data_IF_175529771721
#
_entry.id   IF_175529771721
#
_cell.length_a   1.000
_cell.length_b   1.000
_cell.length_c   1.000
_cell.angle_alpha   90.00
_cell.angle_beta   90.00
_cell.angle_gamma   90.00
#
_symmetry.space_group_name_H-M   'P 1'
#
loop_
_entity.id
_entity.type
_entity.pdbx_description
1 polymer ?
#
# COMPACT_ATOMS: atom_id res chain seq x y z
N UNK A 1 -17.64 7.60 -69.73
CA UNK A 1 -17.63 6.97 -68.53
C UNK A 1 -17.45 7.83 -67.09
N UNK A 2 -16.16 8.83 -66.91
CA UNK A 2 -15.57 9.64 -66.41
C UNK A 2 -16.23 10.47 -65.92
N UNK A 3 -17.23 11.57 -66.28
CA UNK A 3 -17.82 12.59 -65.61
C UNK A 3 -18.66 12.20 -64.46
N UNK A 4 -19.48 11.37 -64.95
CA UNK A 4 -21.04 10.73 -63.80
C UNK A 4 -20.23 10.70 -62.34
N UNK A 5 -18.89 9.32 -62.44
CA UNK A 5 -17.93 9.42 -61.04
C UNK A 5 -17.38 10.58 -61.06
N UNK A 6 -17.30 11.29 -61.26
CA UNK A 6 -16.55 12.47 -60.60
C UNK A 6 -17.63 13.60 -59.75
N UNK A 7 -18.34 13.49 -60.51
CA UNK A 7 -19.89 14.42 -59.77
C UNK A 7 -19.94 13.39 -58.64
N UNK A 8 -19.90 12.35 -58.95
CA UNK A 8 -20.77 11.17 -57.34
C UNK A 8 -19.87 11.61 -56.20
N UNK A 9 -18.15 11.82 -56.73
CA UNK A 9 -16.98 11.45 -55.53
C UNK A 9 -17.28 13.02 -54.85
N UNK A 10 -17.76 13.73 -55.93
CA UNK A 10 -17.52 15.51 -55.24
C UNK A 10 -19.02 15.56 -54.10
N UNK A 11 -20.00 15.23 -54.90
CA UNK A 11 -21.23 15.34 -53.95
C UNK A 11 -20.72 14.17 -52.37
N UNK A 12 -20.40 12.58 -52.76
CA UNK A 12 -20.50 12.50 -52.04
C UNK A 12 -18.95 13.02 -50.62
N UNK A 13 -18.06 13.75 -51.29
CA UNK A 13 -16.94 14.80 -50.01
C UNK A 13 -17.57 15.63 -50.09
N UNK A 14 -18.71 16.34 -50.54
CA UNK A 14 -19.60 17.77 -50.29
C UNK A 14 -20.69 17.23 -49.24
N UNK A 15 -21.09 15.63 -49.12
CA UNK A 15 -22.14 15.24 -48.24
C UNK A 15 -21.32 15.05 -47.09
N UNK A 16 -19.74 14.43 -47.14
CA UNK A 16 -19.10 14.14 -45.66
C UNK A 16 -18.66 15.30 -45.18
N UNK A 17 -18.27 16.58 -45.87
CA UNK A 17 -18.06 18.02 -45.42
C UNK A 17 -18.93 18.70 -44.99
N UNK A 18 -20.01 18.37 -45.44
CA UNK A 18 -21.49 19.28 -44.91
C UNK A 18 -21.76 18.61 -43.60
N UNK A 19 -22.35 17.29 -43.78
CA UNK A 19 -21.95 16.44 -42.79
C UNK A 19 -21.08 17.17 -41.52
N UNK A 20 -19.96 16.95 -42.11
CA UNK A 20 -18.65 17.26 -41.04
C UNK A 20 -19.38 18.79 -40.21
N UNK A 21 -19.39 19.94 -41.10
CA UNK A 21 -19.82 20.94 -40.59
C UNK A 21 -21.07 21.05 -40.10
N UNK A 22 -22.46 20.26 -40.40
CA UNK A 22 -23.59 20.31 -40.26
C UNK A 22 -23.80 19.09 -38.48
N UNK A 23 -23.15 18.43 -38.47
CA UNK A 23 -22.80 17.67 -37.06
C UNK A 23 -22.02 18.26 -36.11
N UNK A 24 -20.86 18.70 -36.51
CA UNK A 24 -20.24 19.72 -35.61
C UNK A 24 -20.33 21.10 -35.25
N UNK A 25 -20.94 21.47 -34.86
CA UNK A 25 -21.46 22.65 -34.24
C UNK A 25 -20.57 22.47 -32.53
N UNK A 26 -19.73 23.60 -31.94
CA UNK A 26 -18.87 23.59 -30.87
C UNK A 26 -18.30 22.13 -30.48
N UNK A 27 -17.71 21.27 -31.46
CA UNK A 27 -16.74 20.36 -30.98
C UNK A 27 -15.35 20.94 -30.37
N UNK A 28 -15.25 22.33 -30.02
CA UNK A 28 -14.00 22.82 -29.87
C UNK A 28 -14.35 23.34 -28.26
N UNK A 29 -13.80 23.26 -26.92
CA UNK A 29 -13.98 23.94 -26.00
C UNK A 29 -13.75 25.27 -26.21
N UNK A 30 -15.27 25.87 -25.53
CA UNK A 30 -14.85 27.73 -25.78
C UNK A 30 -14.24 28.28 -24.39
N UNK A 31 -13.54 27.98 -23.75
CA UNK A 31 -13.07 28.09 -22.54
C UNK A 31 -11.66 28.94 -23.22
N UNK A 32 -11.46 30.66 -22.41
CA UNK A 32 -10.24 30.69 -22.57
C UNK A 32 -8.68 30.87 -22.09
N UNK A 33 -9.10 29.87 -20.82
CA UNK A 33 -8.13 29.32 -19.82
C UNK A 33 -8.25 27.83 -19.64
N UNK A 34 -7.09 27.14 -19.18
CA UNK A 34 -7.26 26.18 -18.85
C UNK A 34 -8.25 25.73 -17.91
N UNK A 35 -9.04 24.84 -17.89
CA UNK A 35 -9.96 24.35 -17.24
C UNK A 35 -10.09 23.61 -16.53
N UNK A 36 -9.89 22.71 -14.89
CA UNK A 36 -10.09 21.73 -14.27
C UNK A 36 -10.94 20.96 -13.66
N UNK A 37 -11.16 20.33 -14.74
CA UNK A 37 -12.57 19.57 -14.65
C UNK A 37 -12.51 18.53 -13.49
N UNK A 38 -12.85 18.21 -12.30
CA UNK A 38 -12.56 17.39 -11.49
C UNK A 38 -14.46 16.52 -11.16
N UNK A 39 -14.01 15.22 -11.28
CA UNK A 39 -15.08 14.46 -11.03
C UNK A 39 -15.12 13.43 -9.74
N UNK A 40 -16.08 13.09 -9.51
CA UNK A 40 -16.16 11.33 -8.97
C UNK A 40 -16.32 10.85 -9.87
N UNK A 41 -16.02 9.26 -9.58
CA UNK A 41 -16.14 8.59 -9.93
C UNK A 41 -17.33 7.16 -9.03
N UNK A 42 -18.14 6.50 -9.62
CA UNK A 42 -18.72 6.40 -10.46
C UNK A 42 -19.41 6.87 -11.53
N UNK A 43 -19.43 7.43 -12.66
CA UNK A 43 -20.60 8.61 -13.04
C UNK A 43 -20.70 8.31 -14.13
N UNK A 44 -22.02 8.51 -14.67
CA UNK A 44 -22.53 8.40 -16.02
C UNK A 44 -22.19 9.15 -17.19
N UNK A 45 -22.02 8.31 -18.10
CA UNK A 45 -21.59 9.38 -19.30
C UNK A 45 -22.66 10.87 -19.81
N UNK A 46 -23.51 10.30 -19.45
CA UNK A 46 -24.23 11.94 -19.26
C UNK A 46 -24.14 12.63 -18.40
N UNK A 47 -24.05 12.46 -17.18
CA UNK A 47 -23.72 13.35 -16.26
C UNK A 47 -22.36 14.11 -16.48
N UNK A 48 -21.64 12.99 -17.02
CA UNK A 48 -20.02 13.95 -16.84
C UNK A 48 -19.77 14.38 -18.70
N UNK A 49 -20.51 14.02 -19.48
CA UNK A 49 -21.15 14.76 -20.81
C UNK A 49 -21.50 16.93 -20.21
N UNK A 50 -22.59 16.48 -19.49
CA UNK A 50 -23.38 17.65 -18.87
C UNK A 50 -22.25 18.50 -18.10
N UNK A 51 -21.53 17.64 -16.84
CA UNK A 51 -20.54 18.78 -16.56
C UNK A 51 -18.93 19.38 -17.91
N UNK A 52 -18.93 18.63 -18.71
CA UNK A 52 -17.98 19.10 -19.46
C UNK A 52 -18.80 19.78 -19.86
N UNK A 53 -19.86 20.15 -20.69
CA UNK A 53 -20.62 21.41 -21.89
C UNK A 53 -20.48 22.09 -20.85
N UNK A 54 -20.77 22.14 -19.54
CA UNK A 54 -21.34 23.64 -18.72
C UNK A 54 -19.80 24.01 -18.40
N UNK A 55 -18.70 23.20 -17.85
CA UNK A 55 -17.12 23.87 -17.86
C UNK A 55 -16.65 24.20 -19.25
N UNK A 56 -16.51 23.93 -19.91
CA UNK A 56 -16.06 23.54 -21.08
C UNK A 56 -16.96 24.58 -22.47
N UNK A 57 -17.60 24.36 -22.99
CA UNK A 57 -18.96 24.82 -24.05
C UNK A 57 -18.12 23.64 -24.83
N UNK A 58 -17.96 22.34 -24.39
CA UNK A 58 -17.64 21.78 -25.40
C UNK A 58 -18.94 20.76 -25.79
N UNK A 59 -19.39 21.24 -26.87
CA UNK A 59 -20.74 20.05 -26.58
C UNK A 59 -20.50 19.01 -27.44
N UNK A 60 -20.89 17.80 -26.91
CA UNK A 60 -20.47 16.56 -27.41
C UNK A 60 -21.64 15.42 -28.93
N UNK A 61 -21.47 14.89 -29.12
CA UNK A 61 -22.27 14.39 -29.97
C UNK A 61 -23.23 13.70 -29.51
N UNK A 62 -24.54 13.44 -29.92
CA UNK A 62 -25.55 12.67 -29.51
C UNK A 62 -24.99 11.20 -29.07
N UNK A 63 -23.62 10.53 -29.31
CA UNK A 63 -23.50 9.30 -29.11
C UNK A 63 -22.47 9.27 -27.81
N UNK A 64 -21.75 10.56 -27.26
CA UNK A 64 -20.71 10.83 -26.98
C UNK A 64 -20.61 9.25 -25.91
N UNK A 65 -21.74 8.35 -25.12
CA UNK A 65 -21.47 7.12 -24.62
C UNK A 65 -21.13 6.44 -25.58
N UNK A 66 -21.83 5.77 -26.41
CA UNK A 66 -21.59 5.19 -28.10
C UNK A 66 -20.04 4.83 -28.17
N UNK A 67 -19.32 6.14 -28.01
CA UNK A 67 -18.12 6.65 -28.44
C UNK A 67 -16.96 6.31 -27.54
N UNK A 68 -17.44 6.85 -26.64
CA UNK A 68 -16.44 6.73 -25.16
C UNK A 68 -16.16 5.18 -24.95
N UNK A 69 -17.01 4.36 -25.04
CA UNK A 69 -17.31 2.56 -24.80
C UNK A 69 -16.47 1.90 -26.04
N UNK A 70 -17.18 2.37 -27.03
CA UNK A 70 -15.98 1.50 -28.62
C UNK A 70 -14.59 1.98 -28.43
N UNK A 71 -13.95 3.05 -27.51
CA UNK A 71 -13.00 3.83 -27.61
C UNK A 71 -12.11 3.05 -25.91
N UNK A 72 -13.22 2.03 -25.53
CA UNK A 72 -12.83 1.04 -23.96
C UNK A 72 -12.52 2.48 -22.84
N UNK A 73 -13.37 3.88 -23.10
CA UNK A 73 -13.38 4.53 -21.86
C UNK A 73 -14.39 3.85 -20.90
N UNK A 74 -14.07 3.62 -19.60
CA UNK A 74 -14.72 3.71 -18.62
C UNK A 74 -14.65 4.70 -17.10
N UNK A 75 -15.96 4.90 -16.92
CA UNK A 75 -16.25 6.15 -15.79
C UNK A 75 -16.94 4.85 -14.41
N UNK A 76 -16.41 4.32 -14.33
CA UNK A 76 -16.95 3.15 -13.09
C UNK A 76 -16.01 2.95 -12.10
N UNK A 77 -14.74 3.24 -12.47
CA UNK A 77 -13.62 3.54 -11.48
C UNK A 77 -13.64 4.59 -10.32
N UNK A 78 -14.41 3.51 -9.01
CA UNK A 78 -14.32 4.42 -7.57
C UNK A 78 -13.20 5.73 -7.53
N UNK A 79 -13.50 6.97 -7.33
CA UNK A 79 -12.07 8.09 -7.00
C UNK A 79 -12.66 9.03 -7.26
N UNK A 80 -12.19 9.92 -7.08
CA UNK A 80 -11.71 11.43 -7.59
C UNK A 80 -10.81 11.65 -8.87
N UNK A 81 -11.35 12.19 -10.46
CA UNK A 81 -10.15 12.27 -11.08
C UNK A 81 -10.50 13.78 -11.68
N UNK A 82 -9.25 14.22 -11.49
CA UNK A 82 -8.86 15.57 -11.88
C UNK A 82 -8.16 16.15 -13.58
N UNK A 83 -8.86 16.43 -14.75
CA UNK A 83 -8.48 16.66 -16.26
C UNK A 83 -8.33 18.11 -16.05
N UNK A 84 -7.31 18.69 -16.90
CA UNK A 84 -6.83 19.55 -17.32
C UNK A 84 -7.17 19.84 -18.75
N UNK A 85 -8.46 20.35 -19.18
CA UNK A 85 -9.11 20.68 -20.53
C UNK A 85 -8.24 22.10 -20.97
N UNK A 86 -7.57 22.36 -22.27
CA UNK A 86 -6.68 23.07 -22.64
C UNK A 86 -8.21 24.43 -23.57
N UNK A 87 -7.72 25.38 -23.94
CA UNK A 87 -8.46 26.32 -24.97
C UNK A 87 -8.88 25.28 -26.05
N UNK A 88 -9.76 25.64 -26.66
CA UNK A 88 -9.81 24.56 -28.28
C UNK A 88 -9.85 23.58 -27.70
N UNK A 89 -9.73 22.20 -26.87
CA UNK A 89 -9.67 21.13 -26.64
C UNK A 89 -11.20 20.95 -27.55
N UNK A 90 -10.64 19.97 -28.88
CA UNK A 90 -11.65 18.95 -29.36
C UNK A 90 -12.76 18.26 -28.94
N UNK A 91 -13.18 17.75 -29.42
CA UNK A 91 -14.13 16.28 -28.68
C UNK A 91 -12.93 15.17 -29.20
N UNK A 92 -12.67 15.05 -29.92
CA UNK A 92 -11.73 13.99 -30.28
C UNK A 92 -10.45 13.91 -29.51
N UNK A 93 -9.79 14.89 -29.16
CA UNK A 93 -8.60 15.16 -28.10
C UNK A 93 -9.32 14.95 -26.53
N UNK A 94 -10.28 14.87 -26.63
CA UNK A 94 -11.04 15.22 -25.15
C UNK A 94 -11.20 13.43 -24.66
N UNK A 95 -11.73 12.81 -25.88
CA UNK A 95 -11.71 11.32 -25.66
C UNK A 95 -10.73 10.63 -25.38
N UNK A 96 -9.44 10.84 -26.27
CA UNK A 96 -7.88 10.74 -26.47
C UNK A 96 -7.35 10.71 -25.21
N UNK A 97 -7.51 12.07 -24.53
CA UNK A 97 -7.22 12.76 -23.19
C UNK A 97 -7.51 11.26 -21.92
N UNK A 98 -8.57 11.26 -21.92
CA UNK A 98 -9.34 10.48 -21.05
C UNK A 98 -8.76 9.28 -21.14
N UNK A 99 -8.77 8.81 -22.70
CA UNK A 99 -8.69 7.00 -22.72
C UNK A 99 -6.68 6.66 -22.42
N UNK A 100 -5.99 7.84 -22.70
CA UNK A 100 -4.58 8.40 -22.15
C UNK A 100 -4.41 8.37 -20.92
N UNK A 101 -5.34 8.89 -20.03
CA UNK A 101 -5.31 9.09 -18.70
C UNK A 101 -5.49 7.68 -17.61
N UNK A 102 -6.61 6.72 -18.67
CA UNK A 102 -6.77 5.74 -18.16
C UNK A 102 -5.94 4.37 -18.40
N UNK A 103 -5.16 4.82 -19.53
CA UNK A 103 -4.36 3.51 -19.42
C UNK A 103 -2.29 4.30 -19.00
N UNK A 104 -2.85 4.96 -18.62
CA UNK A 104 -1.70 6.03 -17.54
C UNK A 104 -1.01 4.67 -16.61
N UNK A 105 -0.04 4.33 -16.48
CA UNK A 105 0.50 3.63 -15.48
C UNK A 105 1.09 4.48 -14.60
N UNK A 106 1.39 4.54 -13.33
CA UNK A 106 1.98 5.24 -12.10
C UNK A 106 2.78 3.80 -11.56
N UNK A 107 4.16 4.55 -10.80
CA UNK A 107 4.43 4.09 -9.95
C UNK A 107 4.20 3.90 -8.44
N UNK A 108 3.45 3.21 -7.94
CA UNK A 108 3.60 3.75 -6.25
C UNK A 108 4.44 2.68 -5.28
N UNK A 109 5.04 3.24 -4.68
CA UNK A 109 5.59 2.45 -4.03
C UNK A 109 5.72 2.32 -2.31
N UNK A 110 5.49 1.20 -1.81
CA UNK A 110 4.83 0.81 -0.57
C UNK A 110 6.23 0.77 0.50
N UNK A 111 6.61 1.25 1.60
CA UNK A 111 7.60 1.48 1.94
C UNK A 111 7.41 0.34 3.82
N UNK A 112 8.52 -0.29 3.83
CA UNK A 112 8.44 -0.62 5.06
C UNK A 112 8.30 0.11 5.82
N UNK A 113 7.86 -0.17 7.45
CA UNK A 113 7.82 0.56 8.67
C UNK A 113 6.20 1.27 9.06
N UNK A 114 5.43 1.15 7.73
CA UNK A 114 4.77 2.19 7.56
C UNK A 114 3.27 1.28 8.46
N UNK A 115 2.74 1.96 9.32
CA UNK A 115 1.66 1.76 10.05
C UNK A 115 0.15 1.68 9.50
N UNK A 116 -0.92 1.19 9.56
CA UNK A 116 -1.77 1.08 9.03
C UNK A 116 -2.38 3.03 8.52
N UNK A 117 -2.43 3.54 9.27
CA UNK A 117 -2.95 5.05 8.92
C UNK A 117 -1.56 5.64 7.92
N UNK A 118 -0.48 5.39 8.45
CA UNK A 118 0.27 5.60 7.23
C UNK A 118 -0.15 5.05 5.67
N UNK A 119 -0.81 3.56 5.78
CA UNK A 119 -0.37 2.59 4.44
C UNK A 119 -1.76 3.28 3.74
N UNK A 120 -3.16 3.77 4.49
CA UNK A 120 -4.02 3.95 4.15
C UNK A 120 -4.01 5.55 3.76
N UNK A 121 -3.23 6.35 4.53
CA UNK A 121 -3.46 7.83 3.85
C UNK A 121 -2.39 8.21 2.61
N UNK A 122 -1.38 6.78 2.47
CA UNK A 122 0.40 7.53 1.49
C UNK A 122 -1.03 6.61 0.15
N UNK A 123 -1.83 5.66 0.45
CA UNK A 123 -2.48 5.21 -0.55
C UNK A 123 -3.36 5.82 -1.32
N UNK A 124 -4.53 6.57 -0.23
CA UNK A 124 -5.65 7.58 -0.95
C UNK A 124 -4.89 8.57 -1.49
N UNK A 125 -3.56 9.40 -1.01
CA UNK A 125 -3.31 10.36 -1.00
C UNK A 125 -2.86 10.31 -2.78
N UNK A 126 -2.04 9.07 -3.31
CA UNK A 126 -1.45 8.60 -4.55
C UNK A 126 -2.84 8.63 -5.11
N UNK A 127 -4.23 8.15 -5.31
CA UNK A 127 -4.89 7.87 -6.45
C UNK A 127 -6.17 9.06 -6.16
N UNK A 128 -6.14 10.12 -5.42
CA UNK A 128 -7.12 10.78 -5.14
C UNK A 128 -8.58 10.42 -4.04
N UNK A 129 -8.53 8.78 -3.34
CA UNK A 129 -9.27 8.47 -2.82
C UNK A 129 -9.85 9.05 -1.26
N UNK A 130 -11.03 8.99 -0.64
CA UNK A 130 -11.30 9.14 0.52
C UNK A 130 -10.19 8.29 1.07
N UNK A 131 -9.69 8.59 2.40
CA UNK A 131 -9.02 7.35 3.41
C UNK A 131 -9.53 6.56 3.98
N UNK A 132 -10.70 6.68 3.79
CA UNK A 132 -11.31 5.04 4.14
C UNK A 132 -11.73 4.25 3.07
N UNK A 133 -11.97 4.58 2.12
CA UNK A 133 -12.07 3.90 1.06
C UNK A 133 -11.31 2.65 1.19
N UNK A 134 -9.98 2.57 1.07
CA UNK A 134 -9.20 1.46 1.14
C UNK A 134 -9.15 0.25 2.24
N UNK A 135 -10.15 1.29 3.64
CA UNK A 135 -9.82 0.77 4.40
C UNK A 135 -11.53 -0.43 4.79
N UNK A 136 -12.42 0.36 4.21
CA UNK A 136 -13.67 -0.18 3.80
C UNK A 136 -13.37 -1.47 3.09
N UNK A 137 -12.83 -1.29 1.85
CA UNK A 137 -12.44 -2.26 1.22
C UNK A 137 -11.47 -3.76 1.54
N UNK A 138 -10.44 -3.42 2.47
CA UNK A 138 -9.61 -4.18 2.92
C UNK A 138 -10.67 -5.28 4.25
N UNK A 139 -11.60 -4.01 4.77
CA UNK A 139 -12.21 -5.15 5.92
C UNK A 139 -13.59 -5.71 5.52
N UNK A 140 -13.55 -5.52 3.94
CA UNK A 140 -15.12 -6.47 3.54
C UNK A 140 -14.82 -7.81 3.77
N UNK A 141 -15.75 -8.64 4.31
CA UNK A 141 -15.87 -9.84 4.84
C UNK A 141 -15.86 -10.54 3.11
N UNK A 142 -16.41 -10.00 2.32
CA UNK A 142 -16.56 -10.73 1.05
C UNK A 142 -15.03 -10.90 0.34
N UNK A 143 -14.40 -9.61 0.12
CA UNK A 143 -12.81 -9.51 -0.30
C UNK A 143 -12.04 -10.63 0.63
N UNK A 144 -12.11 -10.18 1.85
CA UNK A 144 -11.20 -11.27 2.80
C UNK A 144 -11.40 -12.80 2.71
N UNK A 145 -12.88 -13.50 2.77
CA UNK A 145 -13.20 -14.49 2.18
C UNK A 145 -12.82 -14.87 0.52
N UNK A 146 -12.76 -14.39 -0.35
CA UNK A 146 -11.86 -14.79 -1.55
C UNK A 146 -10.41 -14.89 -1.76
N UNK A 147 -10.04 -13.29 -1.13
CA UNK A 147 -8.45 -13.74 -0.66
C UNK A 147 -7.89 -14.48 -0.16
N UNK A 148 -8.74 -15.10 1.17
CA UNK A 148 -8.78 -16.23 2.18
C UNK A 148 -8.35 -17.72 1.54
N UNK A 149 -9.62 -17.63 0.63
CA UNK A 149 -9.75 -18.80 -0.13
C UNK A 149 -8.53 -19.13 -2.14
N UNK A 150 -8.09 -18.23 -1.96
CA UNK A 150 -7.26 -17.85 -2.86
C UNK A 150 -5.31 -18.00 -2.93
N UNK A 151 -5.48 -17.70 -1.20
CA UNK A 151 -3.75 -17.33 -1.01
C UNK A 151 -3.48 -18.46 -0.05
N UNK A 152 -2.51 -18.59 0.76
CA UNK A 152 -1.91 -19.01 1.79
C UNK A 152 -2.79 -18.60 3.50
N UNK A 153 -3.30 -17.29 3.02
CA UNK A 153 -3.88 -17.00 4.41
C UNK A 153 -5.47 -17.83 4.54
N UNK A 154 -5.21 -18.99 4.44
CA UNK A 154 -6.51 -20.06 4.96
C UNK A 154 -6.71 -20.07 5.67
N UNK A 155 -5.51 -20.49 6.63
CA UNK A 155 -5.63 -21.15 8.01
C UNK A 155 -5.56 -20.04 9.29
N UNK A 156 -5.22 -18.57 9.15
CA UNK A 156 -5.67 -17.57 9.75
C UNK A 156 -6.34 -16.12 9.08
N UNK A 157 -6.27 -16.54 8.30
CA UNK A 157 -7.72 -15.44 7.28
C UNK A 157 -6.67 -14.16 7.53
N UNK A 158 -6.88 -13.05 6.46
CA UNK A 158 -6.72 -11.50 6.86
C UNK A 158 -8.06 -11.32 7.58
N UNK A 159 -7.43 -10.25 7.84
CA UNK A 159 -8.32 -9.10 9.22
C UNK A 159 -7.36 -8.10 9.47
N UNK A 160 -8.29 -7.28 10.68
CA UNK A 160 -7.71 -6.39 10.83
C UNK A 160 -6.16 -6.34 11.69
N UNK A 161 -6.27 -7.09 11.92
CA UNK A 161 -4.78 -6.81 12.95
C UNK A 161 -3.52 -7.95 11.99
N UNK A 162 -4.10 -8.43 10.50
CA UNK A 162 -3.15 -9.36 9.42
C UNK A 162 -2.82 -8.27 8.74
N UNK A 163 -3.28 -7.56 8.55
CA UNK A 163 -3.46 -6.73 6.59
C UNK A 163 -1.61 -7.11 6.32
N UNK A 164 -1.27 -6.54 7.00
CA UNK A 164 0.46 -6.33 6.56
C UNK A 164 0.93 -7.58 6.48
N UNK A 165 0.24 -8.65 6.32
CA UNK A 165 0.80 -9.86 5.50
C UNK A 165 0.39 -9.71 3.70
N UNK A 166 0.01 -8.88 3.60
CA UNK A 166 -0.38 -8.76 1.93
C UNK A 166 0.44 -7.49 1.53
N UNK A 167 0.90 -6.66 2.23
CA UNK A 167 1.72 -5.36 1.98
C UNK A 167 3.03 -5.81 1.97
N UNK A 168 3.58 -6.41 0.56
CA UNK A 168 5.24 -6.43 0.66
C UNK A 168 5.57 -5.40 0.09
N UNK A 169 7.02 -4.99 0.74
CA UNK A 169 7.52 -3.61 0.73
C UNK A 169 8.34 -3.41 -1.07
N UNK A 170 7.48 -2.68 -1.95
CA UNK A 170 8.18 -2.30 -3.37
C UNK A 170 7.57 -1.95 -4.06
N UNK A 171 8.15 -1.04 -5.18
CA UNK A 171 7.52 -0.43 -6.18
C UNK A 171 6.57 -1.10 -7.09
N UNK A 172 5.36 -0.71 -7.19
CA UNK A 172 4.41 -1.17 -8.00
C UNK A 172 4.11 0.02 -8.99
N UNK A 173 3.73 -0.89 -10.16
CA UNK A 173 2.97 -0.33 -11.28
C UNK A 173 1.56 -0.32 -11.29
N UNK A 174 0.56 0.66 -11.48
CA UNK A 174 -0.49 0.90 -10.87
C UNK A 174 -1.10 1.22 -12.55
N UNK A 175 -2.75 1.01 -12.90
CA UNK A 175 -3.50 2.22 -13.22
C UNK A 175 -3.37 3.71 -12.73
N UNK A 176 -3.43 4.59 -13.16
CA UNK A 176 -3.61 5.92 -12.39
C UNK A 176 -5.42 6.06 -11.72
N UNK A 177 -6.29 5.65 -12.91
CA UNK A 177 -7.65 5.34 -12.32
C UNK A 177 -7.73 4.13 -11.76
N UNK A 178 -6.39 3.31 -11.26
CA UNK A 178 -6.73 2.19 -10.02
C UNK A 178 -7.87 2.12 -9.18
N UNK A 179 -8.96 1.09 -8.85
CA UNK A 179 -9.67 1.35 -7.27
C UNK A 179 -8.92 1.07 -6.49
N UNK A 180 -9.12 1.04 -5.13
CA UNK A 180 -8.86 0.74 -3.69
C UNK A 180 -8.76 -1.48 -4.10
N UNK A 181 -9.81 -1.40 -4.04
CA UNK A 181 -9.94 -3.11 -4.36
C UNK A 181 -9.13 -3.50 -5.68
N UNK A 182 -8.51 -2.97 -6.31
CA UNK A 182 -7.50 -3.06 -7.93
C UNK A 182 -6.47 -3.99 -7.50
N UNK A 183 -6.06 -2.37 -6.27
CA UNK A 183 -4.84 -2.25 -5.61
C UNK A 183 -4.25 -3.12 -4.20
N UNK A 184 -5.43 -3.64 -3.45
CA UNK A 184 -5.46 -4.44 -2.70
C UNK A 184 -5.43 -6.17 -3.61
N UNK A 185 -6.16 -5.81 -4.29
CA UNK A 185 -6.07 -7.19 -5.13
C UNK A 185 -4.61 -7.96 -5.87
N UNK A 186 -3.76 -6.60 -6.18
CA UNK A 186 -2.34 -6.71 -6.84
C UNK A 186 -1.73 -6.90 -5.80
N UNK A 187 -2.04 -6.44 -4.64
CA UNK A 187 -1.11 -6.65 -3.28
C UNK A 187 -0.84 -8.05 -2.70
N UNK A 188 -2.39 -8.38 -3.00
CA UNK A 188 -2.77 -10.06 -2.63
C UNK A 188 -1.82 -11.12 -3.23
N UNK A 189 -1.95 -10.57 -4.95
CA UNK A 189 -0.81 -11.73 -5.64
C UNK A 189 0.21 -11.45 -5.76
N UNK A 190 1.03 -10.26 -5.34
CA UNK A 190 1.91 -10.54 -5.17
C UNK A 190 2.92 -10.72 -3.58
N UNK A 191 1.87 -10.42 -2.59
CA UNK A 191 1.97 -11.29 -1.31
C UNK A 191 2.01 -12.77 -1.78
N UNK A 192 0.81 -13.37 -2.68
CA UNK A 192 1.22 -15.13 -2.96
C UNK A 192 2.54 -15.18 -3.53
N UNK A 193 3.24 -14.41 -4.60
CA UNK A 193 3.92 -14.85 -5.43
C UNK A 193 5.41 -14.69 -4.80
N UNK A 194 5.55 -13.39 -3.44
CA UNK A 194 6.21 -13.56 -2.37
C UNK A 194 6.60 -14.85 -1.32
N UNK A 195 5.37 -15.59 -1.23
CA UNK A 195 5.54 -16.70 -0.24
C UNK A 195 5.88 -17.70 -1.36
N UNK A 196 6.99 -18.27 -1.67
CA UNK A 196 7.71 -18.98 -2.47
C UNK A 196 7.10 -20.19 -1.20
N UNK A 197 7.55 -21.88 -2.40
CA UNK A 197 7.69 -22.90 -1.49
C UNK A 197 8.60 -23.06 -0.83
N UNK A 198 9.87 -22.19 -0.83
CA UNK A 198 11.05 -22.21 -0.10
C UNK A 198 10.55 -21.36 1.56
N UNK A 199 9.86 -20.04 1.25
CA UNK A 199 9.54 -18.81 2.53
C UNK A 199 8.77 -20.17 3.40
N UNK A 200 7.56 -21.03 2.56
CA UNK A 200 6.40 -21.68 3.04
C UNK A 200 7.58 -22.79 4.13
N UNK A 201 8.24 -23.65 3.46
CA UNK A 201 8.54 -24.60 4.15
C UNK A 201 9.58 -23.80 5.25
N UNK A 202 10.41 -22.82 5.10
CA UNK A 202 11.30 -22.21 6.15
C UNK A 202 10.28 -22.00 7.41
N UNK A 203 9.38 -20.79 7.04
CA UNK A 203 7.92 -20.43 7.97
C UNK A 203 7.64 -22.23 9.02
N UNK A 204 7.33 -23.10 8.31
CA UNK A 204 6.79 -24.31 8.49
C UNK A 204 7.82 -24.91 9.90
N UNK A 205 9.25 -25.38 9.46
CA UNK A 205 9.90 -25.61 9.93
C UNK A 205 10.49 -24.57 11.10
N UNK A 206 10.21 -23.11 11.61
CA UNK A 206 10.14 -22.65 12.56
C UNK A 206 9.01 -22.96 13.40
N UNK A 207 7.77 -23.59 12.86
CA UNK A 207 6.60 -23.79 13.65
C UNK A 207 5.58 -22.64 13.64
N UNK A 208 6.01 -21.52 12.35
CA UNK A 208 5.61 -20.20 12.22
C UNK A 208 4.58 -20.18 11.23
N UNK A 209 3.73 -19.60 11.09
CA UNK A 209 2.58 -19.43 10.03
C UNK A 209 3.52 -18.29 8.95
N UNK A 210 2.97 -18.03 7.87
CA UNK A 210 3.67 -17.09 7.12
C UNK A 210 3.49 -15.48 7.47
N UNK A 211 1.88 -15.52 7.94
CA UNK A 211 1.33 -14.18 9.04
C UNK A 211 2.36 -13.77 10.48
N UNK A 212 2.42 -15.27 11.33
CA UNK A 212 3.57 -15.39 12.20
C UNK A 212 4.95 -14.46 12.28
N UNK A 213 5.56 -15.09 11.14
CA UNK A 213 6.67 -14.29 10.59
C UNK A 213 6.72 -13.39 10.12
N UNK A 214 5.15 -12.21 9.53
CA UNK A 214 5.10 -11.31 9.51
C UNK A 214 5.31 -10.24 10.42
N UNK A 215 4.79 -10.69 11.59
CA UNK A 215 4.47 -10.55 13.21
C UNK A 215 5.80 -10.19 13.31
N UNK A 216 6.54 -11.13 13.21
CA UNK A 216 7.77 -11.38 14.52
C UNK A 216 8.63 -10.28 13.16
N UNK A 217 8.79 -10.20 12.28
CA UNK A 217 9.88 -9.13 11.36
C UNK A 217 8.98 -7.93 11.65
N UNK A 218 7.68 -7.74 11.74
CA UNK A 218 7.43 -6.32 11.83
C UNK A 218 8.01 -5.59 14.01
N UNK A 219 8.21 -6.43 14.44
CA UNK A 219 8.84 -6.08 15.81
C UNK A 219 10.82 -6.05 15.01
N UNK A 220 11.13 -6.99 14.41
CA UNK A 220 12.88 -7.07 14.30
C UNK A 220 12.66 -5.76 13.40
N UNK A 221 11.93 -5.47 12.47
CA UNK A 221 11.99 -3.84 11.89
C UNK A 221 11.95 -3.27 12.63
N UNK A 222 10.98 -2.77 13.84
CA UNK A 222 11.03 -1.36 14.94
C UNK A 222 11.86 -1.56 15.94
N UNK A 223 13.14 -2.84 15.59
CA UNK A 223 13.26 -3.11 16.88
C UNK A 223 14.69 -2.50 16.53
N UNK A 224 15.17 -2.34 15.70
CA UNK A 224 16.75 -1.89 15.29
C UNK A 224 16.89 -1.06 13.55
N UNK A 225 17.68 -0.04 13.19
CA UNK A 225 17.64 0.16 11.94
C UNK A 225 19.24 -0.55 11.06
N UNK A 226 19.82 -1.17 12.42
CA UNK A 226 21.24 -1.90 11.58
C UNK A 226 20.64 -3.17 10.94
N UNK A 227 20.73 -3.37 9.98
CA UNK A 227 20.25 -4.71 9.35
C UNK A 227 21.42 -5.87 9.69
N UNK A 228 22.65 -5.45 9.74
CA UNK A 228 23.38 -6.51 10.18
C UNK A 228 23.07 -7.03 11.28
N UNK A 229 21.87 -7.15 12.38
CA UNK A 229 21.58 -7.49 13.18
C UNK A 229 20.29 -8.34 13.39
N UNK A 230 19.62 -7.91 12.14
CA UNK A 230 18.01 -8.57 12.29
C UNK A 230 18.23 -10.24 12.73
N UNK A 231 19.13 -10.66 11.98
CA UNK A 231 19.30 -12.25 12.16
C UNK A 231 19.35 -12.40 13.65
N UNK A 232 20.67 -11.53 14.38
CA UNK A 232 20.54 -12.44 15.88
C UNK A 232 19.53 -11.52 16.91
N UNK A 233 18.77 -10.78 15.95
CA UNK A 233 17.24 -10.19 17.08
C UNK A 233 16.50 -10.82 17.06
N UNK A 234 16.40 -11.42 15.14
CA UNK A 234 15.26 -12.74 15.05
C UNK A 234 15.59 -13.86 15.82
N UNK A 235 16.37 -14.08 15.49
CA UNK A 235 17.17 -15.65 17.14
C UNK A 235 16.26 -15.58 18.08
N UNK A 236 16.76 -14.13 18.63
CA UNK A 236 16.55 -13.78 20.21
C UNK A 236 14.94 -14.23 20.57
N UNK A 237 14.35 -13.61 19.73
CA UNK A 237 12.84 -14.19 19.36
C UNK A 237 12.42 -15.20 19.20
N UNK A 238 12.84 -16.00 18.20
CA UNK A 238 12.88 -17.31 18.29
C UNK A 238 13.13 -18.03 19.20
N UNK A 239 14.18 -18.30 19.96
CA UNK A 239 14.27 -18.47 21.00
C UNK A 239 13.17 -18.72 22.50
N UNK A 240 13.20 -17.00 22.51
CA UNK A 240 12.32 -16.86 23.66
C UNK A 240 10.52 -17.04 23.52
N UNK A 241 10.21 -17.26 22.15
CA UNK A 241 9.14 -18.29 21.64
C UNK A 241 9.11 -19.87 21.98
N UNK A 242 10.10 -20.10 21.60
CA UNK A 242 10.49 -21.40 22.11
C UNK A 242 10.56 -21.72 23.23
N UNK A 243 10.65 -21.29 24.33
CA UNK A 243 11.06 -21.77 25.54
C UNK A 243 9.60 -20.73 26.44
N UNK A 244 8.56 -20.30 25.62
CA UNK A 244 7.82 -19.45 26.44
C UNK A 244 8.02 -18.56 27.21
N UNK A 245 8.98 -17.80 26.93
CA UNK A 245 9.53 -16.32 27.75
C UNK A 245 8.98 -15.63 26.92
N UNK A 246 8.42 -14.23 27.87
CA UNK A 246 7.87 -13.41 26.89
C UNK A 246 8.60 -12.49 26.19
N UNK A 247 8.45 -11.71 25.56
CA UNK A 247 8.92 -10.94 24.45
C UNK A 247 9.23 -10.03 24.47
N UNK A 248 9.25 -9.19 25.37
CA UNK A 248 9.01 -8.09 26.05
C UNK A 248 10.35 -6.93 24.84
N UNK A 249 9.03 -6.88 23.93
CA UNK A 249 9.69 -5.87 22.89
C UNK A 249 9.08 -4.61 23.32
N UNK A 250 10.27 -3.57 23.51
CA UNK A 250 9.24 -1.74 23.55
C UNK A 250 8.81 -1.57 22.35
N UNK A 251 8.72 -1.73 21.27
CA UNK A 251 8.37 -1.44 20.14
C UNK A 251 6.79 -2.06 20.09
N UNK A 252 6.45 -2.87 20.97
CA UNK A 252 4.88 -3.55 21.01
C UNK A 252 4.20 -2.38 22.17
N UNK A 253 4.73 -2.15 23.00
CA UNK A 253 4.60 -1.35 24.04
C UNK A 253 4.10 0.27 23.33
N UNK A 254 5.18 0.63 22.58
CA UNK A 254 5.32 1.60 21.86
C UNK A 254 3.80 1.82 21.06
N UNK A 255 3.65 0.65 20.30
CA UNK A 255 2.57 0.45 19.51
C UNK A 255 1.29 0.78 20.11
N UNK A 256 1.22 -0.27 21.53
CA UNK A 256 0.08 -0.03 22.14
C UNK A 256 -0.25 1.12 22.75
N UNK A 257 0.78 2.25 23.13
CA UNK A 257 0.60 3.31 23.69
C UNK A 257 0.01 4.25 22.68
N UNK A 258 0.60 4.61 21.34
CA UNK A 258 -0.24 5.25 20.11
C UNK A 258 0.74 6.23 20.26
N UNK A 259 2.24 6.42 20.98
CA UNK A 259 2.99 7.69 21.10
C UNK A 259 4.85 7.23 20.96
N UNK A 260 5.23 7.82 20.31
CA UNK A 260 6.82 7.64 20.15
C UNK A 260 7.59 8.20 21.40
N UNK A 261 8.55 7.45 21.74
CA UNK A 261 9.76 7.96 22.63
C UNK A 261 9.87 6.77 23.63
N UNK A 262 10.61 7.22 24.52
CA UNK A 262 11.24 5.97 25.53
C UNK A 262 9.83 5.30 26.43
N UNK A 263 9.90 3.80 26.00
CA UNK A 263 9.75 3.09 26.90
C UNK A 263 9.76 3.25 28.58
N UNK A 264 8.82 3.77 29.76
CA UNK A 264 9.16 3.71 30.99
C UNK A 264 7.83 2.30 31.95
N UNK A 265 8.24 2.07 33.30
CA UNK A 265 8.17 1.23 33.64
C UNK A 265 6.48 1.08 33.79
N UNK A 266 5.61 2.17 33.62
CA UNK A 266 4.68 2.37 33.74
C UNK A 266 4.19 1.85 32.07
N UNK A 267 4.46 2.39 31.41
CA UNK A 267 4.27 1.69 30.12
C UNK A 267 3.79 0.17 29.72
N UNK A 268 4.78 -0.31 30.13
CA UNK A 268 4.88 -1.94 30.00
C UNK A 268 3.84 -2.56 30.65
N UNK A 269 3.00 -1.93 31.66
CA UNK A 269 1.74 -2.57 32.35
C UNK A 269 0.48 -1.83 31.20
N UNK A 270 0.85 -1.86 30.27
CA UNK A 270 -0.59 -1.07 29.49
C UNK A 270 -1.49 -2.23 28.40
N UNK A 271 -2.52 -1.93 29.25
CA UNK A 271 -3.52 -3.44 28.45
C UNK A 271 -3.90 -3.35 27.36
N UNK A 272 -2.80 -4.16 26.32
CA UNK A 272 -3.49 -4.29 24.82
C UNK A 272 -2.76 -5.29 24.49
N UNK A 273 -3.29 -6.22 23.72
CA UNK A 273 -3.15 -7.45 22.69
C UNK A 273 -1.71 -7.35 22.59
N UNK A 274 -1.58 -6.15 22.32
CA UNK A 274 0.15 -5.75 21.47
C UNK A 274 1.06 -6.19 22.44
N UNK A 275 0.77 -5.79 23.91
CA UNK A 275 1.54 -5.90 24.81
C UNK A 275 2.26 -7.31 24.75
N UNK A 276 3.61 -7.41 24.58
CA UNK A 276 4.39 -8.39 24.91
C UNK A 276 5.48 -8.66 26.43
N UNK A 277 4.79 -7.70 26.91
CA UNK A 277 5.31 -7.34 28.65
C UNK A 277 4.25 -7.93 29.62
N UNK A 278 3.05 -8.46 29.02
CA UNK A 278 2.10 -9.12 29.82
C UNK A 278 1.81 -10.56 29.19
N UNK A 279 1.72 -10.63 27.80
CA UNK A 279 1.24 -11.77 27.08
C UNK A 279 2.45 -12.21 26.41
N UNK A 280 2.23 -13.66 26.68
CA UNK A 280 3.51 -14.53 26.24
C UNK A 280 3.00 -14.87 24.61
N UNK A 281 4.29 -15.51 23.65
CA UNK A 281 3.96 -15.60 22.26
C UNK A 281 4.09 -14.18 21.63
N UNK A 282 3.67 -13.96 20.36
CA UNK A 282 3.26 -12.77 19.34
C UNK A 282 2.45 -12.22 19.75
N UNK A 283 2.69 -10.61 19.47
CA UNK A 283 1.79 -9.93 19.15
C UNK A 283 -0.11 -9.95 18.22
N UNK A 284 -1.00 -9.67 19.02
CA UNK A 284 -2.27 -9.87 17.99
C UNK A 284 -2.13 -9.89 16.24
N UNK A 285 -1.15 -8.76 16.30
CA UNK A 285 -0.91 -8.71 15.03
C UNK A 285 0.62 -7.92 14.34
N UNK A 286 0.60 -7.88 13.32
CA UNK A 286 1.95 -7.04 13.03
C UNK A 286 2.05 -5.54 13.37
N UNK A 287 2.77 -4.69 13.72
CA UNK A 287 3.76 -3.60 14.15
C UNK A 287 3.76 -2.41 13.05
N UNK A 288 3.67 -3.23 11.99
CA UNK A 288 4.19 -2.16 10.81
C UNK A 288 4.41 -2.93 9.02
N UNK A 289 4.22 -2.37 8.08
CA UNK A 289 4.55 -3.50 7.16
C UNK A 289 5.95 -3.98 7.73
N UNK A 290 6.83 -5.32 7.43
CA UNK A 290 8.00 -5.54 7.53
C UNK A 290 9.06 -5.44 6.44
N UNK A 291 10.41 -4.89 6.90
CA UNK A 291 11.48 -4.88 5.87
C UNK A 291 11.68 -6.33 5.35
N UNK A 292 11.82 -6.32 3.92
CA UNK A 292 12.50 -7.99 3.66
C UNK A 292 13.32 -8.39 4.02
N UNK A 293 14.66 -7.85 4.53
CA UNK A 293 15.29 -8.09 5.46
C UNK A 293 15.27 -8.70 6.50
N UNK A 294 14.02 -8.00 6.63
CA UNK A 294 13.65 -8.69 8.23
C UNK A 294 12.98 -9.70 7.92
N UNK A 295 12.04 -10.07 7.32
CA UNK A 295 11.41 -11.37 6.88
C UNK A 295 12.30 -12.36 6.55
N UNK A 296 13.57 -12.48 5.76
CA UNK A 296 14.55 -12.58 5.16
C UNK A 296 15.28 -13.63 6.47
N UNK A 297 15.89 -12.66 7.52
CA UNK A 297 16.32 -13.01 8.76
C UNK A 297 15.65 -13.65 9.58
N UNK A 298 14.70 -13.53 9.89
CA UNK A 298 13.38 -14.42 10.47
C UNK A 298 13.46 -15.97 9.92
N UNK A 299 13.27 -16.10 8.36
CA UNK A 299 13.28 -17.12 7.99
C UNK A 299 14.79 -17.96 7.54
N UNK A 300 15.84 -16.86 7.26
CA UNK A 300 16.63 -17.69 6.70
C UNK A 300 17.90 -17.35 7.99
N UNK A 301 17.72 -16.45 8.77
CA UNK A 301 19.02 -15.88 9.28
C UNK A 301 19.51 -17.39 10.32
N UNK A 302 21.16 -16.92 10.09
CA UNK A 302 21.75 -17.60 11.21
C UNK A 302 21.12 -17.89 12.30
N UNK A 303 21.26 -18.94 12.81
CA UNK A 303 20.68 -18.69 14.41
C UNK A 303 21.66 -18.99 15.75
N UNK A 304 21.35 -18.36 16.32
CA UNK A 304 22.54 -17.42 17.74
C UNK A 304 21.74 -17.94 18.46
N UNK A 305 22.57 -18.36 19.84
CA UNK A 305 21.92 -18.83 21.24
C UNK A 305 21.18 -18.10 22.02
N UNK A 306 21.41 -16.89 21.65
CA UNK A 306 20.82 -15.33 22.80
C UNK A 306 19.29 -15.46 23.25
N UNK A 307 19.03 -15.32 24.25
CA UNK A 307 17.72 -15.18 24.61
C UNK A 307 18.02 -13.52 25.60
N UNK A 308 18.46 -12.74 25.43
CA UNK A 308 18.56 -11.25 25.79
C UNK A 308 19.46 -10.60 24.82
N UNK A 309 18.90 -9.30 24.82
CA UNK A 309 20.27 -7.92 24.12
C UNK A 309 19.71 -6.74 24.77
N UNK A 310 20.66 -5.62 24.54
CA UNK A 310 20.44 -4.29 25.46
C UNK A 310 21.28 -3.26 24.23
N UNK A 311 20.98 -2.00 24.56
CA UNK A 311 22.21 -1.25 23.95
C UNK A 311 23.53 -1.26 24.08
N UNK A 312 24.00 -1.35 23.35
CA UNK A 312 25.46 -0.91 23.63
C UNK A 312 25.89 -0.05 24.30
N UNK A 313 27.22 -0.01 25.24
CA UNK A 313 27.67 0.94 26.26
C UNK A 313 28.30 1.82 25.43
N UNK A 314 28.81 1.74 23.89
CA UNK A 314 29.70 2.73 22.97
C UNK A 314 28.54 4.01 22.80
N UNK A 315 27.10 3.31 22.77
CA UNK A 315 26.10 4.26 22.55
C UNK A 315 25.94 4.37 20.94
N UNK A 316 26.56 3.78 20.35
CA UNK A 316 26.00 3.08 18.68
C UNK A 316 24.81 2.94 18.66
N UNK A 317 23.86 2.52 17.53
CA UNK A 317 22.79 2.32 17.85
C UNK A 317 22.90 0.74 17.48
N UNK A 318 23.72 -0.44 18.17
CA UNK A 318 23.77 -1.63 18.31
C UNK A 318 23.84 -2.16 19.47
N UNK A 319 23.27 -3.70 19.40
CA UNK A 319 23.44 -4.12 20.79
C UNK A 319 23.89 -5.20 21.28
N UNK A 320 24.48 -5.35 22.47
CA UNK A 320 24.77 -6.00 23.57
C UNK A 320 24.44 -7.72 23.40
N UNK A 321 24.13 -8.74 23.19
CA UNK A 321 23.70 -9.87 23.50
C UNK A 321 24.34 -10.83 24.23
N UNK A 322 22.92 -11.40 25.09
CA UNK A 322 23.81 -12.55 26.23
C UNK A 322 22.97 -13.87 25.99
N UNK A 323 23.45 -14.84 26.65
CA UNK A 323 22.72 -16.34 26.59
C UNK A 323 22.29 -16.13 27.94
N UNK A 324 22.62 -15.58 29.33
CA UNK A 324 22.12 -15.88 30.09
C UNK A 324 21.99 -14.32 31.05
N UNK A 325 20.96 -14.39 31.99
CA UNK A 325 20.83 -13.04 32.46
C UNK A 325 21.77 -12.33 32.83
N UNK A 326 22.66 -13.20 33.93
CA UNK A 326 23.94 -12.27 34.63
C UNK A 326 24.63 -11.87 33.43
N UNK A 327 24.96 -12.22 32.43
CA UNK A 327 25.54 -11.56 30.90
C UNK A 327 24.71 -10.21 31.19
N UNK A 328 23.26 -10.37 30.24
CA UNK A 328 22.85 -9.45 30.44
C UNK A 328 22.75 -8.61 31.10
N UNK A 329 22.60 -8.37 32.29
CA UNK A 329 22.76 -7.75 33.36
C UNK A 329 24.19 -6.93 33.34
N UNK A 330 25.10 -7.30 33.43
CA UNK A 330 25.99 -6.71 33.16
C UNK A 330 26.44 -6.01 32.38
N UNK A 331 25.43 -6.43 30.84
CA UNK A 331 25.79 -5.76 29.84
C UNK A 331 24.95 -4.06 29.99
N UNK A 332 23.44 -4.44 30.32
CA UNK A 332 22.65 -3.38 30.90
C UNK A 332 23.33 -2.40 31.66
N UNK A 333 24.68 -2.85 32.90
CA UNK A 333 24.77 -2.02 33.64
C UNK A 333 26.32 -0.91 32.87
N UNK A 334 27.20 -1.89 32.14
CA UNK A 334 27.45 -0.71 31.36
C UNK A 334 27.34 0.33 30.51
N UNK A 335 25.81 -0.18 29.68
CA UNK A 335 25.17 0.85 29.03
C UNK A 335 24.44 2.03 29.72
N UNK A 336 24.21 1.94 31.13
CA UNK A 336 23.34 2.70 31.91
C UNK A 336 24.66 3.74 32.59
N UNK A 337 25.51 3.38 33.18
CA UNK A 337 26.68 3.68 33.58
C UNK A 337 27.45 4.77 31.89
N UNK A 338 27.68 4.62 31.01
CA UNK A 338 27.88 5.41 29.97
C UNK A 338 26.87 6.46 29.81
N UNK A 339 25.81 5.30 29.34
CA UNK A 339 24.30 6.79 29.33
C UNK A 339 24.15 8.09 31.08
N UNK A 340 24.64 7.46 32.09
CA UNK A 340 24.82 8.29 33.18
C UNK A 340 25.76 9.57 32.81
N UNK A 341 27.12 8.56 32.18
CA UNK A 341 28.04 10.02 32.01
C UNK A 341 28.08 10.61 30.92
N UNK A 342 27.68 10.54 29.96
CA UNK A 342 27.12 11.85 29.05
C UNK A 342 26.13 13.08 29.90
N UNK A 343 25.12 12.21 30.48
CA UNK A 343 24.08 13.53 31.31
C UNK A 343 25.20 14.02 32.41
N UNK A 344 25.88 14.00 32.90
CA UNK A 344 27.22 14.94 34.06
C UNK A 344 27.38 15.96 32.75
N UNK A 345 28.01 15.48 31.58
CA UNK A 345 28.90 16.96 31.23
C UNK A 345 27.93 17.89 30.04
#
# INVERSE_FOLDING_TARGET
>A
MGKKWIWALVTLVALIVGLKFWLLPNWYSTNSNNVALTYETPISFDKFDAMVKDKTGLTTPLSFAKIASWKGLKLDADGTSTLVIRPKTSFWSLIKLLVRYQREQKMVTILSHWDYNQFQRQLSKQFDWSPTHLGEELMDPTNQKRWNEQTWLKEKGLDSYNWQAIAIPNSYMFKRTATPIQVLDRLVKEAHDFWTKERMLAASKLGLTPVEVVKLASIVTKESNHVPEYGKIASTYKNRLKIGMLLQADPTVVFARGRAGRVLNRDTKIESPYNTYLYTGLPIGALCIPSLNAIDSCLFGAQYPYVYFCAKSDLTPQHDFAITLDEHNKNAQRFHRALNALKKN
#
